data_IF_552835576275
#
_entry.id   IF_552835576275
#
_cell.length_a   1.000
_cell.length_b   1.000
_cell.length_c   1.000
_cell.angle_alpha   90.00
_cell.angle_beta   90.00
_cell.angle_gamma   90.00
#
_symmetry.space_group_name_H-M   'P 1'
#
loop_
_entity.id
_entity.type
_entity.pdbx_description
1 polymer ?
#
# COMPACT_ATOMS: atom_id res chain seq x y z
N UNK A 1 4.33 26.37 6.59
CA UNK A 1 5.86 26.75 6.51
C UNK A 1 6.31 25.62 5.50
N UNK A 2 7.49 26.45 4.78
CA UNK A 2 7.81 26.58 3.61
C UNK A 2 9.05 25.16 4.73
N UNK A 3 9.05 23.67 4.14
CA UNK A 3 9.72 22.88 4.60
C UNK A 3 11.20 23.38 3.63
N UNK A 4 12.15 22.32 4.34
CA UNK A 4 13.84 22.44 3.57
C UNK A 4 13.76 21.82 2.38
N UNK A 5 12.91 21.02 2.98
CA UNK A 5 12.68 20.45 0.66
C UNK A 5 12.19 21.30 -0.47
N UNK A 6 11.12 21.88 0.39
CA UNK A 6 10.81 23.10 -1.24
C UNK A 6 11.41 24.27 -1.25
N UNK A 7 12.29 24.27 -0.68
CA UNK A 7 13.89 25.51 -0.38
C UNK A 7 14.79 25.01 -1.13
N UNK A 8 15.44 23.83 -0.82
CA UNK A 8 16.89 23.29 -1.70
C UNK A 8 16.93 23.33 -3.15
N UNK A 9 18.15 23.92 -3.44
CA UNK A 9 18.62 23.68 -4.86
C UNK A 9 18.96 22.24 -4.95
N UNK A 10 18.91 21.01 -4.08
CA UNK A 10 18.85 20.20 -4.48
C UNK A 10 19.06 19.43 -2.91
N UNK A 11 18.15 18.25 -2.99
CA UNK A 11 17.72 17.48 -2.15
C UNK A 11 17.38 15.97 -2.08
N UNK A 12 18.13 14.82 -2.13
CA UNK A 12 17.69 13.73 -2.18
C UNK A 12 17.01 12.84 -1.56
N UNK A 13 15.93 12.51 -2.46
CA UNK A 13 14.77 11.48 -1.64
C UNK A 13 14.67 10.05 -2.24
N UNK A 14 15.00 9.07 -1.27
CA UNK A 14 15.38 7.75 -1.37
C UNK A 14 13.99 7.12 -1.18
N UNK A 15 13.41 6.17 -1.80
CA UNK A 15 12.48 4.92 -1.75
C UNK A 15 12.83 3.37 -1.78
N UNK A 16 12.44 2.71 -1.30
CA UNK A 16 12.72 1.02 -1.39
C UNK A 16 11.17 0.75 -2.06
N UNK A 17 11.61 -0.89 -2.74
CA UNK A 17 10.27 -1.45 -2.86
C UNK A 17 10.63 -2.77 -2.89
N UNK A 18 10.14 -3.77 -2.87
CA UNK A 18 10.35 -5.48 -3.02
C UNK A 18 9.42 -6.11 -3.40
N UNK A 19 9.85 -7.19 -4.62
CA UNK A 19 8.93 -8.40 -4.98
C UNK A 19 7.89 -8.81 -4.60
N UNK A 20 7.14 -9.29 -5.27
CA UNK A 20 6.32 -10.49 -4.28
C UNK A 20 6.82 -11.86 -3.86
N UNK A 21 7.73 -12.06 -3.80
CA UNK A 21 8.58 -12.84 -3.49
C UNK A 21 9.41 -12.73 -1.92
N UNK A 22 9.54 -11.10 -1.95
CA UNK A 22 10.04 -11.14 -0.29
C UNK A 22 9.19 -11.52 1.06
N UNK A 23 9.85 -12.12 1.59
CA UNK A 23 9.49 -13.20 2.80
C UNK A 23 8.05 -12.34 3.79
N UNK A 24 8.45 -10.94 4.08
CA UNK A 24 7.13 -9.83 4.21
C UNK A 24 5.66 -9.87 3.43
N UNK A 25 6.61 -9.80 2.22
CA UNK A 25 5.20 -9.47 0.90
C UNK A 25 4.19 -10.85 0.82
N UNK A 26 4.83 -12.11 0.89
CA UNK A 26 4.61 -13.26 0.91
C UNK A 26 3.62 -13.39 2.24
N UNK A 27 3.76 -13.00 3.43
CA UNK A 27 3.16 -12.83 4.53
C UNK A 27 2.32 -11.91 3.99
N UNK A 28 1.68 -10.92 3.44
CA UNK A 28 1.32 -9.72 3.11
C UNK A 28 -0.04 -10.49 2.30
N UNK A 29 0.73 -11.15 1.07
CA UNK A 29 -0.03 -11.85 0.19
C UNK A 29 -0.93 -12.59 0.66
N UNK A 30 -0.14 -13.89 1.42
CA UNK A 30 -1.43 -15.15 2.11
C UNK A 30 -2.35 -14.09 3.12
N UNK A 31 -1.64 -13.42 3.92
CA UNK A 31 -3.33 -13.34 4.81
C UNK A 31 -4.05 -12.38 4.11
N UNK A 32 -4.50 -11.41 2.77
CA UNK A 32 -5.13 -10.83 2.07
C UNK A 32 -5.37 -12.14 0.84
N UNK A 33 -4.94 -13.12 0.76
CA UNK A 33 -5.55 -14.02 0.14
C UNK A 33 -6.89 -15.06 1.06
N UNK A 34 -6.74 -14.98 2.59
CA UNK A 34 -7.53 -15.65 3.48
C UNK A 34 -8.48 -14.69 3.64
N UNK A 35 -8.50 -13.44 3.49
CA UNK A 35 -9.40 -12.13 3.77
C UNK A 35 -10.09 -12.40 2.85
N UNK A 36 -9.90 -12.47 1.20
CA UNK A 36 -10.46 -12.05 0.05
C UNK A 36 -11.19 -13.38 0.33
N UNK A 37 -10.53 -14.75 0.40
CA UNK A 37 -11.82 -15.96 0.22
C UNK A 37 -12.66 -15.92 0.95
N UNK A 38 -12.66 -15.49 2.66
CA UNK A 38 -13.48 -14.97 3.55
C UNK A 38 -14.85 -14.25 2.70
N UNK A 39 -14.09 -12.84 2.50
CA UNK A 39 -14.97 -12.06 1.57
C UNK A 39 -16.27 -12.75 0.54
N UNK A 40 -15.30 -13.72 -0.52
CA UNK A 40 -16.23 -14.01 -1.17
C UNK A 40 -17.20 -14.74 -0.98
N UNK A 41 -17.58 -15.38 -0.03
CA UNK A 41 -18.56 -15.99 0.73
C UNK A 41 -19.47 -15.28 1.63
N UNK A 42 -18.60 -14.12 2.38
CA UNK A 42 -19.35 -13.75 3.59
C UNK A 42 -18.51 -12.13 3.11
N UNK A 43 -19.52 -11.56 2.35
CA UNK A 43 -19.17 -10.17 2.88
C UNK A 43 -19.16 -9.38 4.23
N UNK A 44 -19.61 -9.71 5.71
CA UNK A 44 -19.72 -9.25 6.70
C UNK A 44 -18.76 -10.34 7.14
N UNK A 45 -17.87 -10.84 6.94
CA UNK A 45 -16.83 -11.49 8.18
C UNK A 45 -15.67 -10.36 8.63
N UNK A 46 -15.57 -10.79 9.53
CA UNK A 46 -14.51 -10.23 10.25
C UNK A 46 -13.72 -10.44 10.51
N UNK A 47 -12.27 -10.34 9.81
CA UNK A 47 -10.73 -10.88 9.66
C UNK A 47 -9.06 -9.87 10.60
N UNK A 48 -8.97 -10.51 11.31
CA UNK A 48 -8.06 -10.03 11.38
C UNK A 48 -6.73 -11.21 11.26
N UNK A 49 -5.81 -11.01 10.31
CA UNK A 49 -5.06 -12.66 10.06
C UNK A 49 -3.70 -11.87 9.63
N UNK A 50 -2.85 -12.56 10.54
CA UNK A 50 -1.47 -12.08 10.57
C UNK A 50 -0.53 -13.56 9.84
N UNK A 51 0.43 -13.65 9.04
CA UNK A 51 1.23 -14.71 8.82
C UNK A 51 2.71 -14.06 9.18
N UNK A 52 3.40 -15.58 9.58
CA UNK A 52 4.80 -15.52 9.99
C UNK A 52 5.08 -16.19 8.75
N UNK A 53 5.88 -16.59 7.89
CA UNK A 53 6.96 -17.02 6.94
C UNK A 53 8.56 -17.63 7.69
N UNK A 54 8.87 -18.37 7.50
CA UNK A 54 10.77 -18.72 7.54
C UNK A 54 11.18 -20.37 6.54
N UNK A 55 12.11 -20.34 6.92
CA UNK A 55 12.63 -21.88 6.56
C UNK A 55 11.47 -22.85 6.82
N UNK A 56 10.73 -23.28 5.64
CA UNK A 56 10.02 -24.92 5.43
C UNK A 56 8.49 -24.51 6.58
N UNK A 57 8.63 -23.33 6.91
CA UNK A 57 7.47 -23.20 7.51
C UNK A 57 6.19 -21.80 7.64
N UNK A 58 5.33 -21.99 7.61
CA UNK A 58 4.31 -20.64 7.54
C UNK A 58 3.16 -21.07 8.47
N UNK A 59 3.01 -19.83 9.34
CA UNK A 59 2.41 -19.63 10.64
C UNK A 59 1.18 -19.05 10.40
N UNK A 60 0.01 -18.86 10.73
CA UNK A 60 -1.41 -18.29 10.07
C UNK A 60 -2.27 -18.10 11.43
N UNK A 61 -2.01 -17.20 12.21
CA UNK A 61 -2.42 -16.57 12.98
C UNK A 61 -3.59 -15.77 13.17
N UNK A 62 -4.88 -15.26 14.20
CA UNK A 62 -5.50 -14.02 14.46
C UNK A 62 -7.40 -14.35 14.74
N UNK A 63 -7.86 -13.37 14.24
CA UNK A 63 -9.07 -13.88 15.09
C UNK A 63 -10.03 -14.01 13.92
N UNK A 64 -11.11 -14.26 13.82
CA UNK A 64 -12.08 -14.23 12.54
C UNK A 64 -13.25 -14.83 13.04
N UNK A 65 -14.51 -13.96 12.96
CA UNK A 65 -16.21 -13.92 12.77
C UNK A 65 -16.77 -14.07 11.05
N UNK A 66 -17.37 -15.32 10.81
CA UNK A 66 -17.37 -15.52 9.44
C UNK A 66 -18.52 -17.20 9.18
N UNK A 67 -19.33 -16.63 8.16
CA UNK A 67 -19.83 -18.48 7.63
C UNK A 67 -19.09 -18.53 7.08
N UNK A 68 -17.82 -18.28 6.10
CA UNK A 68 -17.11 -18.82 5.04
C UNK A 68 -16.36 -20.13 5.70
N UNK A 69 -16.67 -21.17 4.92
CA UNK A 69 -16.18 -22.33 4.82
C UNK A 69 -14.71 -22.29 4.14
N UNK A 70 -13.50 -21.89 4.00
CA UNK A 70 -12.31 -21.57 3.79
C UNK A 70 -11.07 -23.14 3.80
N UNK A 71 -10.86 -23.66 2.73
CA UNK A 71 -9.67 -24.45 3.01
C UNK A 71 -8.15 -23.48 3.07
N UNK A 72 -8.51 -23.28 4.44
CA UNK A 72 -7.48 -22.03 4.49
C UNK A 72 -6.01 -22.51 4.55
N UNK A 73 -5.18 -24.15 4.63
CA UNK A 73 -4.05 -24.28 4.06
C UNK A 73 -3.92 -24.28 2.52
N UNK A 74 -5.08 -24.61 1.87
CA UNK A 74 -4.86 -24.89 0.72
C UNK A 74 -4.94 -23.50 -0.16
N UNK A 75 -5.84 -22.20 0.55
CA UNK A 75 -5.52 -21.36 -0.12
C UNK A 75 -3.59 -20.04 0.42
N UNK A 76 -3.51 -21.05 1.71
CA UNK A 76 -1.82 -20.48 1.68
C UNK A 76 -0.87 -21.32 0.79
N UNK A 77 -1.23 -22.40 0.24
CA UNK A 77 -0.20 -23.19 -0.73
C UNK A 77 0.02 -22.76 -2.04
N UNK A 78 -1.37 -22.52 -2.56
CA UNK A 78 -1.76 -21.70 -3.92
C UNK A 78 -0.90 -20.12 -3.83
N UNK A 79 -1.16 -19.85 -2.75
CA UNK A 79 -0.72 -18.49 -2.64
C UNK A 79 0.58 -18.12 -2.95
N UNK A 80 1.04 -19.38 -2.06
CA UNK A 80 2.90 -19.33 -2.37
C UNK A 80 3.48 -19.81 -3.15
N UNK A 81 2.66 -21.09 -3.78
CA UNK A 81 2.76 -21.60 -4.88
C UNK A 81 2.68 -20.48 -6.50
N UNK A 82 2.22 -19.72 -6.37
CA UNK A 82 1.70 -18.59 -7.35
C UNK A 82 2.69 -17.46 -7.54
N UNK A 83 3.23 -17.10 -6.03
CA UNK A 83 4.59 -16.34 -6.07
C UNK A 83 5.77 -17.07 -6.73
N UNK A 84 5.86 -18.15 -6.88
CA UNK A 84 6.73 -19.22 -7.68
C UNK A 84 7.59 -19.71 -6.29
N UNK A 85 7.43 -20.15 -5.29
CA UNK A 85 8.08 -21.20 -4.30
C UNK A 85 7.44 -22.48 -4.10
N UNK A 86 7.88 -23.23 -5.25
CA UNK A 86 7.38 -24.29 -5.68
C UNK A 86 8.76 -25.75 -5.48
N UNK A 87 9.91 -25.43 -4.61
CA UNK A 87 10.62 -26.60 -4.37
C UNK A 87 11.69 -25.77 -3.03
N UNK A 88 12.65 -26.39 -2.87
CA UNK A 88 13.25 -26.14 -1.75
C UNK A 88 14.78 -25.05 -2.56
N UNK A 89 14.91 -25.74 -3.31
CA UNK A 89 15.88 -25.06 -3.94
C UNK A 89 15.94 -23.56 -4.53
N UNK A 90 14.49 -22.78 -4.25
CA UNK A 90 14.00 -21.65 -4.57
C UNK A 90 14.02 -20.86 -3.09
N UNK A 91 13.97 -21.61 -2.64
CA UNK A 91 14.00 -21.25 -0.75
C UNK A 91 12.71 -21.45 -0.34
N UNK A 92 11.93 -21.85 -0.52
CA UNK A 92 10.21 -22.44 -0.17
C UNK A 92 9.74 -23.67 -0.90
N UNK A 93 9.26 -24.53 -0.26
CA UNK A 93 8.41 -25.18 -1.17
C UNK A 93 7.11 -25.49 -0.80
N UNK A 94 6.00 -24.90 -1.23
CA UNK A 94 4.46 -24.59 -0.83
C UNK A 94 3.92 -25.74 -0.74
N UNK A 95 4.13 -27.19 -1.18
CA UNK A 95 3.68 -28.15 -0.95
C UNK A 95 3.78 -28.70 -0.14
N UNK A 96 5.37 -28.79 0.53
CA UNK A 96 5.65 -29.84 1.36
C UNK A 96 5.91 -29.00 2.85
N UNK A 97 5.82 -27.63 2.52
CA UNK A 97 6.34 -26.88 4.01
C UNK A 97 4.84 -27.26 5.21
N UNK A 98 5.27 -27.09 6.24
CA UNK A 98 4.66 -27.28 7.25
C UNK A 98 3.80 -25.79 7.34
N UNK A 99 2.31 -26.24 7.49
CA UNK A 99 1.59 -25.05 7.43
C UNK A 99 0.35 -25.13 8.90
N UNK A 100 0.62 -24.55 9.36
CA UNK A 100 0.45 -24.12 11.01
C UNK A 100 -1.04 -23.05 11.01
N UNK A 101 -2.31 -23.04 11.30
CA UNK A 101 -3.50 -22.49 11.01
C UNK A 101 -4.01 -22.18 12.83
N UNK A 102 -3.69 -21.06 13.30
CA UNK A 102 -4.37 -20.91 14.23
C UNK A 102 -5.37 -19.50 14.72
N UNK A 103 -6.24 -19.61 13.79
CA UNK A 103 -7.85 -18.60 13.86
C UNK A 103 -8.75 -18.97 14.86
N UNK A 104 -9.11 -18.23 15.89
CA UNK A 104 -9.96 -18.34 16.65
C UNK A 104 -11.46 -17.33 16.59
N UNK A 105 -12.23 -17.75 17.31
CA UNK A 105 -13.42 -16.32 17.15
C UNK A 105 -12.92 -15.18 18.00
N UNK A 106 -13.40 -14.13 17.20
CA UNK A 106 -13.08 -12.55 18.26
C UNK A 106 -13.81 -12.52 19.38
N UNK A 107 -13.18 -11.71 20.36
CA UNK A 107 -13.90 -11.63 21.75
C UNK A 107 -15.33 -11.03 20.92
N UNK A 108 -16.19 -11.53 22.03
CA UNK A 108 -17.52 -11.03 22.01
C UNK A 108 -17.78 -9.34 22.22
N UNK A 109 -16.66 -8.65 23.40
CA UNK A 109 -15.87 -7.34 23.90
C UNK A 109 -15.95 -6.43 22.52
N UNK A 110 -15.06 -6.91 21.74
CA UNK A 110 -14.75 -6.34 20.91
C UNK A 110 -15.86 -5.84 19.45
N UNK A 111 -16.46 -7.41 19.56
CA UNK A 111 -17.57 -7.38 18.53
C UNK A 111 -18.78 -6.25 18.94
N UNK A 112 -19.01 -6.03 20.23
CA UNK A 112 -20.05 -5.27 20.68
C UNK A 112 -20.09 -3.81 20.19
N UNK A 113 -18.15 -3.37 20.68
CA UNK A 113 -17.94 -2.06 20.68
C UNK A 113 -17.62 -1.42 19.16
N UNK A 114 -17.44 -2.12 18.11
CA UNK A 114 -17.47 -1.96 16.50
C UNK A 114 -18.49 -2.13 16.22
N UNK A 115 -19.74 -3.14 16.12
CA UNK A 115 -20.75 -2.81 15.61
C UNK A 115 -21.72 -2.33 15.64
N UNK A 116 -21.73 -1.85 17.50
CA UNK A 116 -22.67 -0.29 18.16
C UNK A 116 -22.10 0.50 18.56
N UNK A 117 -22.11 1.27 17.52
CA UNK A 117 -20.88 2.81 17.94
C UNK A 117 -21.51 3.45 18.99
N UNK A 118 -20.59 4.52 19.68
CA UNK A 118 -20.58 4.95 21.04
C UNK A 118 -22.00 5.63 20.95
N UNK A 119 -22.20 6.67 19.92
CA UNK A 119 -23.38 7.46 19.22
C UNK A 119 -24.50 7.03 19.35
N UNK A 120 -24.84 5.39 18.97
CA UNK A 120 -25.85 4.81 19.19
C UNK A 120 -26.30 4.35 20.75
N UNK A 121 -25.03 3.64 21.28
CA UNK A 121 -25.87 3.48 23.16
C UNK A 121 -25.75 4.40 23.73
N UNK A 122 -25.45 5.76 23.15
CA UNK A 122 -25.82 6.83 24.28
C UNK A 122 -26.91 7.76 23.68
N UNK A 123 -27.53 6.97 22.90
CA UNK A 123 -29.35 7.47 22.26
C UNK A 123 -29.01 8.77 21.47
N UNK A 124 -27.70 9.27 21.26
CA UNK A 124 -27.48 10.57 20.45
C UNK A 124 -27.46 10.25 18.83
N UNK A 125 -27.85 9.26 18.39
CA UNK A 125 -27.84 9.28 16.91
C UNK A 125 -28.75 9.88 16.56
N UNK A 126 -28.51 10.45 15.08
CA UNK A 126 -29.39 11.08 14.00
C UNK A 126 -29.86 10.13 12.87
N UNK A 127 -30.96 9.68 12.48
CA UNK A 127 -31.76 8.53 11.25
C UNK A 127 -30.97 8.56 10.21
N UNK A 128 -29.27 8.07 10.65
CA UNK A 128 -28.35 7.67 9.56
C UNK A 128 -27.71 6.17 9.87
N UNK A 129 -28.05 5.59 9.20
CA UNK A 129 -27.65 4.34 9.05
C UNK A 129 -25.81 4.26 9.45
N UNK A 130 -25.00 5.71 9.05
CA UNK A 130 -23.83 5.25 8.57
C UNK A 130 -22.95 5.59 10.38
N UNK A 131 -23.83 6.46 11.18
CA UNK A 131 -23.81 6.20 12.76
C UNK A 131 -23.69 5.23 13.09
N UNK A 132 -24.19 3.52 13.22
CA UNK A 132 -24.17 2.90 13.79
C UNK A 132 -23.36 2.04 13.90
N UNK A 133 -22.14 1.93 13.02
CA UNK A 133 -20.60 1.31 12.86
C UNK A 133 -19.49 2.26 13.32
N UNK A 134 -19.19 2.26 14.97
CA UNK A 134 -17.66 2.69 15.06
C UNK A 134 -16.43 2.23 14.84
N UNK A 135 -16.07 3.02 14.86
CA UNK A 135 -14.11 2.61 14.44
C UNK A 135 -13.71 1.16 15.30
N UNK A 136 -13.39 0.48 14.34
CA UNK A 136 -12.93 -1.04 15.32
C UNK A 136 -11.42 -0.58 15.71
N UNK A 137 -10.67 0.41 15.76
CA UNK A 137 -9.72 0.76 16.44
C UNK A 137 -9.50 1.61 17.08
N UNK A 138 -8.42 2.48 18.15
CA UNK A 138 -8.02 3.70 17.96
C UNK A 138 -6.52 4.13 16.55
N UNK A 139 -6.79 5.09 16.13
CA UNK A 139 -5.88 5.37 15.40
C UNK A 139 -5.48 6.63 14.36
N UNK A 140 -4.49 6.97 13.96
CA UNK A 140 -4.10 7.76 12.93
C UNK A 140 -3.95 7.33 11.89
N UNK A 141 -4.28 8.16 10.85
CA UNK A 141 -4.13 7.46 9.04
C UNK A 141 -3.80 8.41 8.59
N UNK A 142 -3.31 8.36 7.32
CA UNK A 142 -2.39 9.28 6.40
C UNK A 142 -2.30 8.58 4.99
N UNK A 143 -3.54 10.39 4.61
CA UNK A 143 -3.19 10.00 2.79
C UNK A 143 -2.42 10.93 2.32
N UNK A 144 -1.68 10.58 0.90
CA UNK A 144 -0.98 11.47 0.45
C UNK A 144 -0.93 11.66 -0.88
N UNK A 145 -0.84 12.69 -1.93
CA UNK A 145 -1.06 12.70 -3.06
C UNK A 145 -0.04 13.70 -3.70
N UNK A 146 0.71 13.50 -5.03
CA UNK A 146 1.41 14.68 -5.98
C UNK A 146 1.43 14.74 -7.05
N UNK A 147 1.39 15.85 -7.90
CA UNK A 147 1.66 15.57 -9.12
C UNK A 147 2.84 15.58 -9.71
N UNK A 148 3.74 14.81 -9.33
CA UNK A 148 4.98 13.55 -9.51
C UNK A 148 4.72 12.58 -10.85
N UNK A 149 3.74 11.59 -10.60
CA UNK A 149 3.06 11.05 -11.67
C UNK A 149 2.15 10.78 -12.05
N UNK A 150 1.50 9.86 -13.10
CA UNK A 150 0.25 10.31 -13.66
C UNK A 150 -0.47 9.81 -12.83
N UNK A 151 -0.67 8.84 -12.15
CA UNK A 151 -0.83 8.19 -10.98
C UNK A 151 -1.27 8.49 -9.74
N UNK A 152 -0.42 10.03 -9.43
CA UNK A 152 -0.17 11.12 -8.32
C UNK A 152 0.28 10.70 -7.18
N UNK A 153 1.21 9.69 -7.68
CA UNK A 153 2.39 9.68 -6.19
C UNK A 153 3.64 10.08 -6.52
N UNK A 154 4.37 9.63 -5.21
CA UNK A 154 5.76 10.44 -5.62
C UNK A 154 6.68 9.64 -5.98
N UNK A 155 7.48 10.44 -7.12
CA UNK A 155 8.28 9.50 -8.40
C UNK A 155 8.96 8.51 -7.97
N UNK A 156 10.18 9.21 -6.86
CA UNK A 156 10.66 7.65 -5.83
C UNK A 156 10.33 6.22 -5.32
N UNK A 157 9.27 6.33 -4.96
CA UNK A 157 8.17 5.31 -4.89
C UNK A 157 7.50 3.98 -6.11
N UNK A 158 7.01 5.07 -6.89
CA UNK A 158 6.14 5.15 -8.03
C UNK A 158 7.29 3.88 -9.26
N UNK A 159 8.56 4.58 -9.39
CA UNK A 159 9.73 4.17 -9.87
C UNK A 159 10.10 2.56 -8.94
N UNK A 160 10.77 2.73 -7.65
CA UNK A 160 10.91 1.69 -7.04
C UNK A 160 9.78 0.47 -7.34
N UNK A 161 8.53 0.46 -7.10
CA UNK A 161 7.61 -0.37 -7.43
C UNK A 161 7.20 -0.61 -9.03
N UNK A 162 7.68 0.07 -10.18
CA UNK A 162 7.66 -0.27 -11.29
C UNK A 162 8.92 -1.18 -11.48
N UNK A 163 9.84 -0.97 -10.90
CA UNK A 163 11.67 -1.82 -11.35
C UNK A 163 10.94 -3.38 -10.48
N UNK A 164 10.59 -3.72 -9.10
CA UNK A 164 9.77 -4.63 -8.68
C UNK A 164 9.20 -5.13 -9.66
N UNK A 165 8.09 -4.61 -9.72
CA UNK A 165 7.10 -5.59 -10.70
C UNK A 165 8.07 -6.01 -12.04
N UNK A 166 8.29 -5.31 -12.52
CA UNK A 166 9.25 -5.95 -13.79
C UNK A 166 10.29 -6.92 -13.28
N UNK A 167 10.93 -6.91 -12.80
CA UNK A 167 11.67 -7.95 -12.38
C UNK A 167 11.04 -9.50 -12.43
N UNK A 168 9.83 -9.00 -11.25
CA UNK A 168 8.93 -10.50 -11.12
C UNK A 168 8.43 -10.43 -12.23
N UNK A 169 8.19 -10.18 -13.03
CA UNK A 169 7.51 -10.06 -14.86
C UNK A 169 8.40 -10.95 -15.57
N UNK A 170 10.10 -10.22 -15.63
CA UNK A 170 10.97 -10.99 -16.29
C UNK A 170 11.34 -12.48 -16.09
N UNK A 171 10.77 -12.38 -14.66
CA UNK A 171 11.08 -14.01 -14.09
C UNK A 171 9.92 -14.71 -14.50
N UNK A 172 8.73 -14.41 -14.31
CA UNK A 172 7.32 -15.27 -14.77
C UNK A 172 7.17 -15.56 -15.97
N UNK A 173 7.74 -14.54 -17.16
CA UNK A 173 7.50 -14.55 -18.42
C UNK A 173 8.66 -15.68 -19.05
N UNK A 174 9.53 -16.08 -18.24
CA UNK A 174 10.81 -16.77 -19.00
C UNK A 174 12.04 -15.66 -19.30
N UNK A 175 11.77 -14.43 -19.65
CA UNK A 175 12.88 -13.49 -20.17
C UNK A 175 14.31 -13.42 -19.72
N UNK A 176 14.25 -13.94 -17.84
CA UNK A 176 15.59 -14.19 -17.30
C UNK A 176 15.19 -14.85 -16.34
N UNK A 177 15.38 -16.32 -16.85
CA UNK A 177 14.60 -17.57 -16.46
C UNK A 177 16.02 -17.75 -14.98
N UNK A 178 16.82 -17.34 -14.80
CA UNK A 178 17.84 -17.47 -13.96
C UNK A 178 17.64 -17.20 -12.32
N UNK A 179 16.47 -15.66 -12.46
CA UNK A 179 15.92 -14.87 -11.50
C UNK A 179 14.91 -15.78 -10.33
N UNK A 180 14.92 -15.51 -8.93
CA UNK A 180 14.10 -16.34 -8.13
C UNK A 180 13.55 -15.48 -7.67
N UNK A 181 12.02 -15.86 -6.55
CA UNK A 181 10.81 -14.67 -6.36
C UNK A 181 11.46 -13.44 -5.58
N UNK A 182 12.50 -13.72 -4.40
CA UNK A 182 12.93 -12.56 -3.65
C UNK A 182 13.57 -11.53 -4.49
N UNK A 183 13.14 -10.15 -4.27
CA UNK A 183 14.24 -9.22 -5.02
C UNK A 183 13.69 -7.66 -4.32
N UNK A 184 14.65 -7.04 -4.11
CA UNK A 184 14.38 -5.26 -3.35
C UNK A 184 14.50 -4.45 -4.79
N UNK A 185 14.32 -3.17 -4.64
CA UNK A 185 14.51 -2.35 -5.66
C UNK A 185 14.75 -0.90 -4.81
N UNK A 186 15.61 0.12 -5.27
CA UNK A 186 15.64 1.42 -4.75
C UNK A 186 15.88 2.53 -5.17
N UNK A 187 15.43 3.50 -5.22
CA UNK A 187 14.96 4.43 -6.07
C UNK A 187 15.65 6.03 -5.67
N UNK A 188 16.89 6.29 -5.85
CA UNK A 188 17.10 8.34 -4.97
C UNK A 188 16.97 8.67 -6.08
N UNK A 189 16.40 9.77 -6.26
CA UNK A 189 15.91 10.87 -7.29
C UNK A 189 16.31 12.02 -7.02
N UNK A 190 17.19 12.66 -7.13
CA UNK A 190 17.40 14.42 -6.81
C UNK A 190 16.30 15.02 -7.22
N UNK A 191 16.07 16.62 -6.18
CA UNK A 191 14.90 17.21 -5.89
C UNK A 191 15.42 18.36 -6.44
N UNK A 192 14.67 19.55 -7.27
CA UNK A 192 14.98 20.72 -6.77
C UNK A 192 14.20 21.54 -6.50
N UNK A 193 13.89 22.16 -5.45
CA UNK A 193 13.06 22.91 -5.14
C UNK A 193 11.14 22.80 -4.67
N UNK A 194 11.63 21.00 -4.43
CA UNK A 194 10.59 20.41 -3.95
C UNK A 194 9.76 19.64 -5.45
N UNK A 195 10.67 20.10 -6.29
CA UNK A 195 10.58 18.91 -7.63
C UNK A 195 11.49 17.87 -8.40
N UNK A 196 11.19 17.41 -8.91
CA UNK A 196 11.88 15.50 -9.13
C UNK A 196 12.91 16.46 -10.67
N UNK A 197 13.75 16.36 -10.42
CA UNK A 197 14.95 16.40 -11.18
C UNK A 197 15.76 15.62 -12.39
N UNK A 198 16.30 14.93 -11.70
CA UNK A 198 16.89 13.42 -12.15
C UNK A 198 17.29 12.41 -11.32
N UNK A 199 17.48 11.12 -12.05
CA UNK A 199 17.73 9.94 -11.36
C UNK A 199 19.19 10.03 -10.59
N UNK A 200 19.13 9.82 -9.23
CA UNK A 200 20.39 10.01 -8.45
C UNK A 200 21.31 8.19 -8.89
N UNK A 201 19.99 7.91 -8.26
CA UNK A 201 21.05 6.07 -8.27
C UNK A 201 19.58 5.07 -8.49
N UNK A 202 20.13 4.17 -8.52
CA UNK A 202 19.01 2.61 -8.74
C UNK A 202 19.51 1.54 -8.21
N UNK A 203 19.54 1.13 -7.44
CA UNK A 203 19.92 -0.49 -6.69
C UNK A 203 18.60 -1.45 -6.59
N UNK A 204 18.82 -2.94 -7.64
CA UNK A 204 18.30 -3.75 -7.66
C UNK A 204 19.72 -5.18 -7.33
N UNK A 205 18.14 -5.62 -6.58
CA UNK A 205 19.42 -6.79 -5.86
C UNK A 205 18.20 -7.78 -5.88
N UNK A 206 18.49 -8.69 -6.66
CA UNK A 206 17.87 -9.77 -7.34
C UNK A 206 18.30 -11.26 -6.28
N UNK A 207 17.09 -12.37 -5.92
CA UNK A 207 17.80 -13.33 -5.53
C UNK A 207 18.21 -14.20 -7.26
N UNK A 208 18.52 -14.73 -7.26
CA UNK A 208 19.21 -16.01 -8.61
C UNK A 208 19.47 -16.67 -8.42
N UNK A 209 19.58 -17.87 -9.48
CA UNK A 209 19.99 -19.22 -9.45
C UNK A 209 21.56 -18.93 -9.83
N UNK A 210 22.66 -20.27 -9.11
CA UNK A 210 23.84 -20.33 -9.07
C UNK A 210 24.62 -20.22 -10.36
N UNK A 211 23.78 -20.84 -11.63
CA UNK A 211 24.20 -20.99 -12.94
C UNK A 211 24.42 -19.59 -13.90
N UNK A 212 24.12 -18.51 -13.15
CA UNK A 212 24.49 -16.87 -13.82
C UNK A 212 25.84 -16.31 -13.33
N UNK A 213 26.59 -15.36 -14.37
CA UNK A 213 27.78 -14.66 -13.67
C UNK A 213 26.95 -13.52 -13.35
N UNK A 214 27.48 -12.88 -12.41
CA UNK A 214 27.06 -11.48 -11.84
C UNK A 214 27.33 -10.55 -12.81
N UNK A 215 28.01 -10.51 -14.09
CA UNK A 215 27.48 -9.97 -15.33
C UNK A 215 26.76 -10.21 -15.85
N UNK A 216 26.15 -11.72 -16.58
CA UNK A 216 25.11 -11.83 -17.09
C UNK A 216 24.12 -11.19 -16.27
N UNK A 217 23.92 -11.47 -15.41
CA UNK A 217 22.70 -11.51 -14.10
C UNK A 217 22.59 -9.33 -13.93
N UNK A 218 23.74 -8.69 -14.33
CA UNK A 218 23.67 -7.28 -14.03
C UNK A 218 23.34 -6.62 -15.23
N UNK A 219 23.46 -7.51 -16.54
CA UNK A 219 23.25 -7.25 -18.14
C UNK A 219 21.69 -7.13 -18.16
N UNK A 220 21.35 -8.56 -17.70
CA UNK A 220 19.88 -8.70 -18.10
C UNK A 220 18.84 -7.86 -17.22
N UNK A 221 19.40 -7.66 -15.89
CA UNK A 221 18.54 -6.91 -15.12
C UNK A 221 18.17 -5.03 -15.76
N UNK A 222 19.25 -4.21 -16.33
CA UNK A 222 19.58 -3.31 -17.07
C UNK A 222 18.90 -3.00 -18.11
N UNK A 223 18.99 -4.33 -19.09
CA UNK A 223 18.34 -4.23 -20.44
C UNK A 223 16.63 -4.19 -20.22
N UNK A 224 16.35 -5.70 -19.71
CA UNK A 224 15.29 -5.94 -19.38
C UNK A 224 13.94 -5.04 -18.59
N UNK A 225 14.88 -4.81 -17.18
CA UNK A 225 13.85 -4.13 -16.02
C UNK A 225 13.99 -2.97 -15.80
N UNK A 226 15.44 -2.19 -15.85
CA UNK A 226 15.87 -0.69 -15.50
C UNK A 226 15.68 -0.29 -16.71
N UNK A 227 15.51 0.01 -17.79
CA UNK A 227 16.02 0.24 -19.04
C UNK A 227 14.57 0.87 -19.29
N UNK A 228 13.92 0.06 -19.65
CA UNK A 228 11.82 -0.03 -19.91
C UNK A 228 11.68 0.80 -18.88
N UNK A 229 11.86 0.86 -17.72
CA UNK A 229 11.03 1.50 -16.52
C UNK A 229 11.44 3.01 -16.51
N UNK A 230 12.98 2.94 -16.93
CA UNK A 230 13.28 4.69 -17.05
C UNK A 230 13.17 5.36 -18.18
N UNK A 231 12.35 4.56 -19.51
CA UNK A 231 12.09 5.53 -20.81
C UNK A 231 10.98 6.43 -20.35
N UNK A 232 12.00 7.55 -20.99
CA UNK A 232 11.34 9.12 -21.01
C UNK A 232 11.37 9.80 -19.63
N UNK A 233 12.21 9.35 -18.64
CA UNK A 233 12.62 9.98 -17.36
C UNK A 233 14.37 10.79 -17.68
N UNK A 234 14.63 11.46 -16.86
CA UNK A 234 15.92 12.00 -17.12
C UNK A 234 16.96 11.59 -16.31
N UNK A 235 17.70 10.86 -17.14
CA UNK A 235 19.12 9.75 -16.44
C UNK A 235 20.23 10.25 -17.34
N UNK A 236 21.39 10.68 -16.36
CA UNK A 236 22.60 10.94 -17.34
C UNK A 236 23.51 10.54 -16.96
N UNK A 237 24.97 10.87 -16.87
CA UNK A 237 26.19 9.55 -17.19
C UNK A 237 26.67 9.65 -15.55
N UNK A 238 25.50 10.49 -14.76
CA UNK A 238 26.23 10.66 -13.04
C UNK A 238 25.20 9.46 -12.26
N UNK A 239 24.06 9.06 -13.05
CA UNK A 239 22.90 8.23 -12.68
C UNK A 239 24.04 7.12 -12.21
N UNK A 240 23.63 6.47 -11.11
CA UNK A 240 24.54 5.25 -10.50
C UNK A 240 23.30 3.99 -10.16
N UNK A 241 23.98 3.48 -11.20
CA UNK A 241 23.16 1.88 -11.55
C UNK A 241 23.83 0.75 -10.82
N UNK A 242 23.15 0.10 -9.79
CA UNK A 242 23.81 -1.13 -9.11
C UNK A 242 22.99 -2.20 -9.23
N UNK A 243 23.34 -3.71 -9.86
CA UNK A 243 22.65 -4.82 -9.44
C UNK A 243 23.56 -5.77 -8.54
N UNK A 244 22.80 -6.28 -8.05
CA UNK A 244 23.67 -6.74 -6.46
C UNK A 244 24.91 -6.26 -5.93
N UNK A 245 24.81 -5.39 -5.60
CA UNK A 245 26.32 -4.72 -4.97
C UNK A 245 26.90 -5.45 -3.85
N UNK A 246 26.49 -6.37 -2.92
CA UNK A 246 26.84 -7.45 -2.64
C UNK A 246 27.53 -8.52 -2.83
N UNK A 247 27.27 -8.40 -4.55
CA UNK A 247 27.30 -9.95 -4.93
C UNK A 247 26.52 -10.81 -5.31
N UNK A 248 27.06 -12.10 -4.94
CA UNK A 248 26.14 -13.30 -5.13
C UNK A 248 24.80 -13.27 -4.13
N UNK A 249 23.26 -13.26 -4.86
CA UNK A 249 22.19 -13.28 -4.20
C UNK A 249 21.69 -14.76 -3.51
N UNK A 250 22.14 -15.71 -3.40
CA UNK A 250 21.68 -17.52 -3.62
C UNK A 250 20.78 -17.83 -2.74
N UNK A 251 20.65 -17.11 -1.26
CA UNK A 251 19.90 -17.63 -0.54
C UNK A 251 19.07 -16.71 -0.23
N UNK A 252 18.00 -16.80 -0.86
CA UNK A 252 16.66 -15.48 -0.81
C UNK A 252 15.40 -16.42 -0.03
N UNK A 253 14.37 -15.40 -0.11
CA UNK A 253 13.01 -15.83 0.40
C UNK A 253 13.00 -16.15 1.82
N UNK A 254 11.93 -16.59 2.55
CA UNK A 254 11.55 -18.02 3.68
C UNK A 254 13.59 -18.33 4.11
N UNK A 255 13.93 -19.11 3.10
CA UNK A 255 15.09 -19.60 3.36
C UNK A 255 16.16 -18.49 3.70
N UNK A 256 16.54 -17.26 3.57
CA UNK A 256 17.11 -16.21 4.05
C UNK A 256 16.93 -15.04 5.07
N UNK A 257 15.34 -15.20 5.24
CA UNK A 257 14.91 -14.06 6.27
C UNK A 257 13.30 -14.35 6.39
N UNK A 258 13.46 -14.50 7.76
CA UNK A 258 11.69 -14.80 7.97
C UNK A 258 11.18 -13.28 7.81
N UNK A 259 9.69 -13.71 7.16
CA UNK A 259 8.89 -12.68 6.91
C UNK A 259 7.35 -12.53 7.96
N UNK A 260 7.06 -11.39 8.14
CA UNK A 260 6.15 -11.04 9.18
C UNK A 260 5.06 -10.36 8.27
N UNK A 261 3.78 -10.34 8.43
CA UNK A 261 2.07 -9.78 8.06
C UNK A 261 2.62 -8.11 8.43
N UNK A 262 2.52 -7.09 7.92
CA UNK A 262 2.39 -5.57 8.72
C UNK A 262 4.01 -5.39 7.86
N UNK A 263 5.13 -5.81 7.59
CA UNK A 263 6.34 -5.30 8.02
C UNK A 263 7.03 -4.33 6.82
N UNK A 264 6.29 -3.99 5.86
CA UNK A 264 6.49 -3.60 4.85
C UNK A 264 5.85 -2.02 4.76
N UNK A 265 5.36 -1.14 5.84
CA UNK A 265 3.84 -0.22 5.72
C UNK A 265 4.47 0.80 4.97
N UNK A 266 5.90 1.08 5.14
CA UNK A 266 6.56 2.09 4.07
C UNK A 266 6.29 2.18 2.14
N UNK A 267 7.05 0.49 2.22
CA UNK A 267 6.53 -0.04 1.08
C UNK A 267 5.43 0.18 0.57
N UNK A 268 4.13 -0.34 1.22
CA UNK A 268 2.66 -0.40 0.93
C UNK A 268 2.24 1.38 0.60
N UNK A 269 2.96 1.91 1.21
CA UNK A 269 2.18 3.61 0.99
C UNK A 269 2.89 4.40 0.61
N UNK A 270 3.95 5.55 0.89
CA UNK A 270 4.26 6.20 -0.33
C UNK A 270 5.88 6.58 -0.08
N UNK A 271 6.40 5.50 0.32
CA UNK A 271 8.01 5.47 0.23
C UNK A 271 8.78 6.31 1.01
N UNK A 272 7.92 6.88 2.64
CA UNK A 272 8.76 7.66 3.32
C UNK A 272 8.74 9.18 3.20
N UNK A 273 8.35 9.39 1.79
CA UNK A 273 7.85 10.72 1.65
C UNK A 273 6.75 11.66 2.21
N UNK A 274 5.66 11.02 2.85
CA UNK A 274 4.23 11.26 3.43
C UNK A 274 4.76 10.83 4.57
N UNK A 275 4.31 11.38 5.79
CA UNK A 275 3.99 10.63 7.63
C UNK A 275 3.64 8.97 7.59
N UNK A 276 3.34 8.45 8.31
CA UNK A 276 2.72 6.98 8.50
C UNK A 276 2.20 6.97 9.87
N UNK A 277 0.76 6.46 9.90
CA UNK A 277 0.37 6.39 11.67
C UNK A 277 0.56 5.06 12.18
N UNK A 278 0.97 4.43 10.87
CA UNK A 278 1.78 3.27 11.98
C UNK A 278 1.19 1.51 11.34
N UNK A 279 0.11 1.77 11.44
CA UNK A 279 -1.15 1.20 11.04
C UNK A 279 -0.52 -0.07 10.24
N UNK A 280 -0.83 -1.51 9.63
CA UNK A 280 -0.67 -2.33 8.50
C UNK A 280 -2.39 -2.64 7.99
N UNK A 281 -1.97 -3.22 6.57
CA UNK A 281 -2.75 -3.07 5.78
C UNK A 281 -3.40 -4.38 6.04
N UNK A 282 -2.70 -5.33 5.02
CA UNK A 282 -3.00 -6.77 4.83
C UNK A 282 -3.29 -7.57 6.04
N UNK A 283 -4.31 -8.44 5.65
CA UNK A 283 -4.98 -8.93 6.92
C UNK A 283 -6.31 -8.75 7.24
N UNK A 284 -6.64 -7.57 7.50
CA UNK A 284 -8.01 -6.90 7.80
C UNK A 284 -8.80 -6.84 7.38
N UNK A 285 -9.94 -6.84 7.44
CA UNK A 285 -11.40 -6.52 6.76
C UNK A 285 -11.79 -4.92 6.95
N UNK A 286 -12.18 -4.46 5.92
CA UNK A 286 -12.53 -3.27 6.29
C UNK A 286 -12.82 -2.38 7.17
N UNK A 287 -13.46 -2.83 8.20
CA UNK A 287 -13.98 -2.60 9.36
C UNK A 287 -13.05 -1.93 10.60
N UNK A 288 -11.56 -2.36 9.93
CA UNK A 288 -10.31 -1.58 10.56
C UNK A 288 -10.07 -0.40 9.84
N UNK A 289 -10.08 0.77 10.41
CA UNK A 289 -9.61 2.04 10.61
C UNK A 289 -8.76 2.34 9.80
N UNK A 290 -7.78 1.33 10.06
CA UNK A 290 -6.09 1.28 10.14
C UNK A 290 -5.84 1.08 7.99
N UNK A 291 -6.85 0.38 7.93
CA UNK A 291 -6.55 -0.04 6.08
C UNK A 291 -8.07 1.15 5.84
N UNK A 292 -9.54 0.59 5.88
CA UNK A 292 -10.58 2.01 5.08
C UNK A 292 -10.40 3.08 5.17
N UNK A 293 -9.99 3.63 7.01
CA UNK A 293 -9.38 4.93 6.81
C UNK A 293 -8.58 5.55 6.12
N UNK A 294 -6.93 4.85 6.39
CA UNK A 294 -6.28 5.21 5.25
C UNK A 294 -6.33 5.14 3.36
N UNK A 295 -6.43 4.81 3.65
CA UNK A 295 -7.15 4.46 1.82
C UNK A 295 -8.45 5.52 1.47
N UNK A 296 -9.47 5.65 2.41
CA UNK A 296 -10.30 7.12 2.30
C UNK A 296 -9.62 8.30 2.50
N UNK A 297 -9.06 8.54 3.00
CA UNK A 297 -7.76 9.67 3.71
C UNK A 297 -6.88 9.56 2.12
N UNK A 298 -6.33 8.56 1.29
CA UNK A 298 -5.78 8.41 -0.13
C UNK A 298 -7.04 9.03 -1.15
N UNK A 299 -7.94 8.70 -1.10
CA UNK A 299 -8.77 9.30 -2.02
C UNK A 299 -9.31 10.81 -2.19
N UNK A 300 -9.38 11.64 -0.95
CA UNK A 300 -9.11 12.20 -0.32
C UNK A 300 -8.28 13.19 -0.79
N UNK A 301 -6.53 12.64 -0.63
CA UNK A 301 -5.52 13.41 -0.98
C UNK A 301 -5.48 13.64 -2.65
N UNK A 302 -6.08 12.25 -3.15
CA UNK A 302 -5.77 12.63 -4.54
C UNK A 302 -6.56 12.85 -5.09
N UNK A 303 -7.78 13.26 -4.81
CA UNK A 303 -9.14 13.95 -5.43
C UNK A 303 -8.53 15.73 -5.12
N UNK A 304 -8.35 16.22 -4.12
CA UNK A 304 -7.86 17.55 -4.41
C UNK A 304 -6.92 17.88 -5.52
N UNK A 305 -5.47 16.67 -5.19
CA UNK A 305 -4.43 17.19 -6.38
C UNK A 305 -5.26 16.92 -7.43
N UNK A 306 -6.13 16.05 -7.83
CA UNK A 306 -6.01 15.94 -9.44
C UNK A 306 -7.42 17.20 -9.43
N UNK A 307 -8.05 17.74 -8.98
CA UNK A 307 -8.82 18.95 -9.04
C UNK A 307 -7.69 20.33 -9.13
N UNK A 308 -6.10 20.36 -8.84
CA UNK A 308 -5.45 21.18 -9.12
C UNK A 308 -5.62 21.92 -7.79
N UNK A 309 -6.10 21.77 -6.70
CA UNK A 309 -6.06 22.80 -5.58
C UNK A 309 -4.81 22.80 -4.80
N UNK A 310 -3.91 21.75 -4.83
CA UNK A 310 -2.94 21.66 -4.80
C UNK A 310 -1.96 20.67 -5.58
N UNK A 311 -0.39 20.98 -5.49
CA UNK A 311 0.79 20.35 -6.00
C UNK A 311 1.04 19.25 -5.24
N UNK A 312 1.01 18.72 -4.29
CA UNK A 312 0.64 18.06 -2.95
C UNK A 312 0.06 18.13 -1.82
N UNK A 313 -0.31 16.77 -1.03
CA UNK A 313 -1.65 17.20 -0.36
C UNK A 313 -1.41 15.95 0.39
N UNK A 314 -1.78 16.12 1.80
CA UNK A 314 -1.81 15.68 2.87
C UNK A 314 -2.57 15.34 3.81
N UNK A 315 -3.07 14.46 4.07
CA UNK A 315 -4.75 14.26 4.92
C UNK A 315 -4.25 13.28 5.92
N UNK A 316 -4.57 13.86 7.29
CA UNK A 316 -4.46 12.86 8.59
C UNK A 316 -6.02 12.54 9.21
N UNK A 317 -6.33 11.68 9.02
CA UNK A 317 -7.51 11.36 9.91
C UNK A 317 -7.11 10.24 10.92
N UNK A 318 -8.10 10.89 12.29
CA UNK A 318 -7.71 9.91 13.56
C UNK A 318 -9.29 9.54 13.93
N UNK A 319 -9.03 7.95 14.69
CA UNK A 319 -10.51 7.59 15.42
C UNK A 319 -10.25 7.24 17.10
N UNK A 320 -10.94 7.34 17.59
CA UNK A 320 -11.58 6.25 18.72
C UNK A 320 -11.63 5.04 18.39
N UNK A 321 -11.69 4.09 19.21
CA UNK A 321 -12.49 3.02 19.16
C UNK A 321 -14.29 3.01 19.91
N UNK A 322 -14.91 2.61 18.92
CA UNK A 322 -16.30 2.62 18.74
C UNK A 322 -17.14 3.77 18.66
N UNK A 323 -16.15 4.44 18.33
CA UNK A 323 -16.75 5.71 17.69
C UNK A 323 -16.73 6.01 16.26
N UNK A 324 -17.97 6.65 15.91
CA UNK A 324 -18.62 6.77 14.17
C UNK A 324 -17.81 7.42 13.61
N UNK A 325 -18.12 8.92 14.20
CA UNK A 325 -17.33 10.02 13.74
C UNK A 325 -15.71 10.28 14.00
N UNK A 326 -14.81 10.91 12.96
CA UNK A 326 -13.28 10.79 13.19
C UNK A 326 -12.87 12.36 14.19
N UNK A 327 -12.19 11.69 15.00
CA UNK A 327 -12.09 12.45 16.40
C UNK A 327 -11.04 14.33 15.57
N UNK A 328 -10.27 13.68 14.74
CA UNK A 328 -9.68 14.99 13.74
C UNK A 328 -9.52 14.77 12.56
N UNK A 329 -9.73 15.85 11.75
CA UNK A 329 -9.39 15.92 10.41
C UNK A 329 -7.97 16.76 10.00
N UNK A 330 -7.30 16.43 9.23
CA UNK A 330 -6.48 18.02 8.73
C UNK A 330 -5.85 17.58 7.46
N UNK A 331 -5.33 18.56 7.12
CA UNK A 331 -5.24 18.48 6.06
C UNK A 331 -3.76 19.77 5.52
N UNK A 332 -2.95 19.37 5.17
CA UNK A 332 -1.51 19.52 4.61
C UNK A 332 -1.19 20.08 3.35
N UNK A 333 -0.80 21.41 2.87
CA UNK A 333 -0.35 21.39 1.23
C UNK A 333 1.07 21.77 1.36
N UNK A 334 1.65 21.80 2.31
CA UNK A 334 3.48 22.04 1.51
C UNK A 334 3.48 23.72 1.22
N UNK A 335 2.76 24.46 1.45
CA UNK A 335 2.56 26.15 0.22
C UNK A 335 2.32 25.69 -0.78
N UNK A 336 1.82 24.57 -1.52
CA UNK A 336 1.46 24.27 -2.91
C UNK A 336 -0.05 24.79 -3.24
N UNK A 337 -0.26 24.57 -2.16
CA UNK A 337 -2.41 25.00 -1.83
C UNK A 337 -2.38 26.43 -2.99
N UNK A 338 -3.88 26.49 -3.45
CA UNK A 338 -4.24 27.43 -3.95
C UNK A 338 -5.75 28.14 -3.18
N UNK A 339 -5.78 27.56 -2.45
CA UNK A 339 -6.80 27.85 -1.09
C UNK A 339 -5.96 27.13 0.21
N UNK A 340 -6.67 28.23 1.28
CA UNK A 340 -6.10 27.71 2.58
C UNK A 340 -6.24 26.48 3.36
N UNK A 341 -5.54 25.88 4.16
CA UNK A 341 -5.52 24.70 4.49
C UNK A 341 -7.40 24.61 5.06
N UNK A 342 -8.16 25.73 6.10
CA UNK A 342 -9.17 25.64 6.66
C UNK A 342 -10.28 25.45 5.84
N UNK A 343 -9.92 26.25 4.06
CA UNK A 343 -11.20 26.15 3.14
C UNK A 343 -10.96 24.85 2.27
N UNK A 344 -9.95 24.51 2.47
CA UNK A 344 -9.58 22.51 2.16
C UNK A 344 -10.36 21.93 2.45
N UNK A 345 -10.31 22.02 4.06
CA UNK A 345 -10.53 20.92 5.09
C UNK A 345 -12.30 21.28 5.11
N UNK A 346 -12.92 22.66 5.01
CA UNK A 346 -14.29 22.32 4.77
C UNK A 346 -14.61 21.57 3.50
N UNK A 347 -14.14 21.67 2.25
CA UNK A 347 -14.33 21.31 1.26
C UNK A 347 -14.26 19.77 1.24
N UNK A 348 -13.31 19.26 2.50
CA UNK A 348 -13.34 17.69 2.72
C UNK A 348 -14.34 17.19 3.28
N UNK A 349 -15.03 18.36 4.38
CA UNK A 349 -16.17 17.99 5.13
C UNK A 349 -17.14 17.91 4.34
N UNK A 350 -17.84 18.54 3.81
CA UNK A 350 -18.33 18.72 2.56
C UNK A 350 -18.79 17.36 1.77
N UNK A 351 -17.67 16.71 0.56
CA UNK A 351 -17.61 16.20 0.21
C UNK A 351 -17.25 15.05 0.36
N UNK A 352 -16.59 14.80 1.31
CA UNK A 352 -15.80 13.05 1.73
C UNK A 352 -16.84 12.53 2.79
N UNK A 353 -17.57 11.67 3.16
CA UNK A 353 -17.72 11.20 4.52
C UNK A 353 -16.60 10.07 5.06
N UNK A 354 -16.28 10.66 5.94
CA UNK A 354 -15.33 9.58 6.42
C UNK A 354 -15.44 8.82 7.90
N UNK A 355 -16.65 8.44 8.32
CA UNK A 355 -17.35 7.43 8.90
C UNK A 355 -16.62 6.40 9.01
N UNK A 356 -16.49 5.11 9.40
CA UNK A 356 -16.07 4.05 9.24
C UNK A 356 -17.24 3.03 8.21
N UNK A 357 -18.29 3.26 8.66
CA UNK A 357 -19.78 2.80 7.66
C UNK A 357 -19.72 3.44 6.48
N UNK A 358 -19.94 4.85 6.10
CA UNK A 358 -19.82 5.33 5.08
C UNK A 358 -18.77 5.22 4.44
N UNK A 359 -17.40 4.81 4.74
CA UNK A 359 -16.21 4.83 4.01
C UNK A 359 -16.55 3.18 3.72
N UNK A 360 -16.63 2.42 4.27
CA UNK A 360 -17.16 0.98 3.63
C UNK A 360 -17.96 1.26 2.55
N UNK A 361 -19.53 1.39 2.63
CA UNK A 361 -20.44 1.82 1.86
C UNK A 361 -19.76 2.57 0.12
N UNK A 362 -19.61 3.86 0.60
CA UNK A 362 -19.10 3.95 -0.45
C UNK A 362 -18.14 4.15 -1.69
N UNK A 363 -17.38 3.01 -0.88
CA UNK A 363 -16.24 2.59 -1.77
C UNK A 363 -16.02 0.88 -1.95
N UNK A 364 -17.35 0.38 -1.60
CA UNK A 364 -17.78 -1.10 -1.47
C UNK A 364 -17.24 -1.44 -1.16
N UNK A 365 -16.51 -1.92 0.17
CA UNK A 365 -15.10 -2.66 0.31
C UNK A 365 -15.60 -3.89 0.83
N UNK A 366 -16.53 -4.60 1.11
CA UNK A 366 -17.01 -6.14 1.45
C UNK A 366 -17.02 -6.59 0.37
N UNK A 367 -15.83 -6.60 -0.30
CA UNK A 367 -15.72 -7.66 -1.57
C UNK A 367 -14.19 -8.49 -1.65
N UNK A 368 -13.83 -8.84 -2.55
CA UNK A 368 -12.82 -9.51 -2.33
C UNK A 368 -11.71 -9.18 -3.30
N UNK A 369 -11.04 -7.65 -2.81
CA UNK A 369 -10.16 -6.91 -3.78
C UNK A 369 -9.05 -6.43 -3.29
N UNK A 370 -8.38 -7.33 -1.94
CA UNK A 370 -7.37 -7.23 -1.26
C UNK A 370 -5.94 -7.65 -1.96
N UNK A 371 -6.21 -8.84 -1.88
CA UNK A 371 -4.68 -9.27 -2.09
C UNK A 371 -3.88 -9.18 -3.53
N UNK A 372 -4.68 -8.43 -4.30
CA UNK A 372 -4.09 -7.92 -5.51
C UNK A 372 -2.97 -6.68 -5.21
N UNK A 373 -3.60 -5.66 -4.08
CA UNK A 373 -2.87 -4.87 -3.48
C UNK A 373 -1.53 -4.95 -2.55
N UNK A 374 -1.62 -6.31 -2.26
CA UNK A 374 -0.35 -6.69 -0.75
C UNK A 374 1.02 -6.50 -1.57
N UNK A 375 1.12 -6.38 -2.44
CA UNK A 375 2.26 -6.23 -3.45
C UNK A 375 2.65 -5.04 -4.61
N UNK A 376 3.60 -4.66 -4.27
CA UNK A 376 3.43 -3.26 -5.50
C UNK A 376 3.19 -2.06 -5.15
N UNK A 377 2.66 -1.97 -3.68
CA UNK A 377 2.13 -0.78 -2.91
C UNK A 377 0.74 -1.02 -2.88
N UNK A 378 0.09 -0.34 -2.15
CA UNK A 378 -1.62 -0.16 -2.23
C UNK A 378 -2.29 1.05 -2.83
N UNK A 379 -1.38 1.79 -2.86
CA UNK A 379 -1.64 3.26 -4.02
C UNK A 379 -1.05 3.61 -5.11
N UNK A 380 -1.57 3.89 -5.86
CA UNK A 380 -0.98 4.33 -7.10
C UNK A 380 -1.38 3.24 -8.18
N UNK A 381 -2.28 2.97 -7.80
CA UNK A 381 -3.02 1.63 -8.66
C UNK A 381 -4.28 1.24 -9.30
N UNK A 382 -3.94 2.13 -10.10
CA UNK A 382 -4.95 2.67 -11.38
C UNK A 382 -5.46 1.59 -12.04
N UNK A 383 -4.42 0.15 -12.38
CA UNK A 383 -4.06 -0.60 -13.18
C UNK A 383 -5.08 -1.86 -12.47
N UNK A 384 -5.76 -1.70 -10.97
CA UNK A 384 -6.26 -2.56 -10.68
C UNK A 384 -8.00 -2.28 -10.31
N UNK A 385 -8.71 -0.96 -10.77
CA UNK A 385 -9.57 0.27 -10.84
C UNK A 385 -9.89 -0.12 -9.21
N UNK A 386 -9.47 -0.04 -8.28
CA UNK A 386 -9.47 0.33 -7.09
C UNK A 386 -10.09 1.93 -6.29
N UNK A 387 -11.40 1.25 -5.76
CA UNK A 387 -12.11 2.35 -5.20
C UNK A 387 -11.51 4.10 -4.81
N UNK A 388 -10.34 3.54 -4.04
CA UNK A 388 -9.84 4.55 -3.49
C UNK A 388 -8.80 5.27 -4.34
N UNK A 389 -8.53 4.79 -5.54
CA UNK A 389 -7.57 5.73 -6.53
C UNK A 389 -8.71 6.48 -7.46
N UNK A 390 -10.11 6.43 -7.42
CA UNK A 390 -10.92 7.07 -8.48
C UNK A 390 -10.82 8.96 -8.21
N UNK A 391 -10.86 9.23 -9.08
CA UNK A 391 -10.90 10.98 -9.15
C UNK A 391 -12.40 11.23 -8.99
N UNK A 392 -13.30 10.99 -9.19
CA UNK A 392 -14.45 10.97 -9.52
C UNK A 392 -15.40 12.19 -8.17
N UNK A 393 -14.64 12.83 -7.13
CA UNK A 393 -14.88 13.93 -6.42
C UNK A 393 -14.32 15.35 -7.60
N UNK A 394 -13.89 15.39 -8.57
CA UNK A 394 -12.86 16.41 -9.06
C UNK A 394 -13.68 17.82 -9.57
N UNK A 395 -14.64 16.86 -10.25
CA UNK A 395 -15.32 18.10 -10.65
C UNK A 395 -16.56 18.57 -9.43
N UNK A 396 -16.96 18.16 -8.42
CA UNK A 396 -17.44 18.70 -7.34
C UNK A 396 -16.54 19.58 -6.67
N UNK A 397 -15.33 19.50 -6.52
CA UNK A 397 -14.66 19.62 -5.83
C UNK A 397 -14.05 21.44 -6.67
N UNK A 398 -13.91 21.31 -7.63
CA UNK A 398 -13.67 22.24 -8.20
C UNK A 398 -15.26 23.54 -8.41
N UNK A 399 -15.92 22.91 -8.47
CA UNK A 399 -17.31 23.65 -8.46
C UNK A 399 -17.30 24.79 -7.55
N UNK A 400 -17.21 24.32 -5.98
CA UNK A 400 -17.38 24.82 -4.90
C UNK A 400 -15.81 24.87 -4.04
N UNK A 401 -14.54 25.11 -4.67
CA UNK A 401 -13.82 25.71 -4.56
C UNK A 401 -13.67 27.65 -4.51
N UNK A 402 -13.28 27.99 -3.64
CA UNK A 402 -12.75 29.18 -3.33
C UNK A 402 -12.64 30.26 -4.66
N UNK A 403 -13.35 30.96 -4.95
CA UNK A 403 -13.03 31.76 -6.29
C UNK A 403 -11.85 32.47 -6.37
N UNK A 404 -11.03 32.63 -5.14
CA UNK A 404 -9.36 32.81 -5.56
C UNK A 404 -8.75 31.82 -5.96
N UNK A 405 -9.04 30.40 -5.80
CA UNK A 405 -8.56 29.21 -6.94
C UNK A 405 -8.90 29.09 -7.87
N UNK A 406 -9.96 29.64 -8.19
CA UNK A 406 -10.62 29.26 -9.86
C UNK A 406 -10.16 30.29 -10.40
N UNK A 407 -9.34 31.13 -10.17
CA UNK A 407 -8.40 32.38 -11.00
C UNK A 407 -7.18 31.95 -11.43
N UNK A 408 -7.02 30.90 -10.94
CA UNK A 408 -5.36 30.04 -11.21
C UNK A 408 -5.35 29.09 -12.44
N UNK A 409 -6.71 28.50 -12.79
CA UNK A 409 -6.68 27.63 -13.31
C UNK A 409 -6.82 27.68 -14.99
#
# INVERSE_FOLDING_TARGET
MTTSFSESKSFLLTSESVTEGHPDKVCDQVSDAVLDGMLAQDPHARVACETAITKGLCVVIGEVTTHAELDIQRTIRDTIGEIGYNNEEIGFDADHALIQVYLKEQSPDIAASVNHSLEEREGTLDDDPFELQGAGDQGMMIGFACNETPELMPLTISLAHRLARRLAETRKDGSLPFLRPDGKTQVTVEYERGRPKRIEAIVVSSHHAASVTQKELAEGVRELVINPVLEGLVVDRQTKIMVNPSGRFLVGGPAGDAGLTGRKIIVDTYGGIARHGGGAFSGKDPSKVDRSAAYAARHVAKNIVAAGLADRCEVQVSYAIGRAHPTSIAVETFGTGVATEEELLELVRRHFDLRPGAIIANMKLLRPIYRPTAAYGHFGRDDLGVPWELTNRVEALRADAPVTARSRN
#
